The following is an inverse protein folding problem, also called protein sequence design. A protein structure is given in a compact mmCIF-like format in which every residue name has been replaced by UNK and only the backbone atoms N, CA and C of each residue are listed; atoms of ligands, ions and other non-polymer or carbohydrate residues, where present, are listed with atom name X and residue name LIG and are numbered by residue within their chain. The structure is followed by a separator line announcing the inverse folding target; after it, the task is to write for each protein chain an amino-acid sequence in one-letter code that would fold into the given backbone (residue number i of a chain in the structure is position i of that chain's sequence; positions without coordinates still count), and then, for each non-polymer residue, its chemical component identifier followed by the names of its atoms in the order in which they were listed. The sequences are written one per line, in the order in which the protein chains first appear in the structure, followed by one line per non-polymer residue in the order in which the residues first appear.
data_IF_564641064646
#
_entry.id   IF_564641064646
#
_cell.length_a   1.000
_cell.length_b   1.000
_cell.length_c   1.000
_cell.angle_alpha   90.00
_cell.angle_beta   90.00
_cell.angle_gamma   90.00
#
_symmetry.space_group_name_H-M   'P 1'
#
loop_
_entity.id
_entity.type
_entity.pdbx_description
1 polymer ?
#
# COMPACT_ATOMS: atom_id res chain seq x y z
N UNK A 1 -24.55 -21.77 3.68
CA UNK A 1 -24.16 -21.93 4.55
C UNK A 1 -22.67 -20.81 4.10
N UNK A 2 -21.93 -19.70 4.07
CA UNK A 2 -21.09 -19.26 3.60
C UNK A 2 -19.44 -19.86 3.85
N UNK A 3 -18.79 -20.76 3.31
CA UNK A 3 -17.77 -21.20 3.24
C UNK A 3 -16.57 -20.20 3.73
N UNK A 4 -16.06 -20.16 4.81
CA UNK A 4 -15.26 -19.14 5.99
C UNK A 4 -14.05 -18.90 4.84
N UNK A 5 -14.08 -17.46 4.34
CA UNK A 5 -12.95 -17.54 3.41
C UNK A 5 -11.67 -17.59 3.99
N UNK A 6 -10.83 -17.87 5.07
CA UNK A 6 -10.12 -18.24 6.08
C UNK A 6 -9.95 -19.72 6.73
N UNK A 7 -8.66 -20.23 6.26
CA UNK A 7 -9.15 -21.67 7.27
C UNK A 7 -7.59 -21.64 7.86
N UNK A 8 -7.88 -22.66 9.37
CA UNK A 8 -6.31 -22.45 10.36
C UNK A 8 -5.95 -24.04 9.87
N UNK A 9 -4.95 -24.59 10.12
CA UNK A 9 -4.07 -25.64 10.32
C UNK A 9 -3.53 -25.41 11.73
N UNK A 10 -4.00 -26.05 12.40
CA UNK A 10 -3.75 -26.38 14.22
C UNK A 10 -2.40 -27.29 14.16
N UNK A 11 -2.20 -27.66 13.24
CA UNK A 11 -0.78 -28.56 13.15
C UNK A 11 0.85 -28.17 12.73
N UNK A 12 0.33 -26.92 12.04
CA UNK A 12 1.37 -26.25 11.83
C UNK A 12 2.28 -25.55 13.28
N UNK A 13 3.31 -25.32 12.76
CA UNK A 13 4.31 -24.28 13.47
C UNK A 13 3.92 -22.70 13.41
N UNK A 14 3.17 -21.78 12.70
CA UNK A 14 2.79 -21.32 12.86
C UNK A 14 1.27 -20.49 13.04
N UNK A 15 1.70 -19.54 14.20
CA UNK A 15 0.08 -19.44 15.24
C UNK A 15 -1.04 -19.09 14.80
N UNK A 16 -2.30 -19.56 15.25
CA UNK A 16 -3.50 -19.52 14.59
C UNK A 16 -3.68 -17.87 14.13
N UNK A 17 -3.71 -17.11 14.97
CA UNK A 17 -3.89 -15.58 14.83
C UNK A 17 -3.27 -15.49 13.20
N UNK A 18 -1.96 -15.90 13.32
CA UNK A 18 -1.00 -14.91 12.28
C UNK A 18 -1.20 -15.62 10.57
N UNK A 19 -1.76 -17.11 11.23
CA UNK A 19 -2.50 -17.77 9.77
C UNK A 19 -3.66 -16.68 9.31
N UNK A 20 -4.76 -16.21 10.11
CA UNK A 20 -6.10 -15.90 10.08
C UNK A 20 -5.42 -13.86 9.32
N UNK A 21 -4.37 -13.46 10.14
CA UNK A 21 -4.07 -12.07 9.54
C UNK A 21 -3.62 -12.45 8.76
N UNK A 22 -2.41 -13.10 7.91
CA UNK A 22 -2.15 -12.92 6.69
C UNK A 22 -3.10 -13.58 5.77
N UNK A 23 -3.87 -14.51 5.53
CA UNK A 23 -5.35 -15.00 4.52
C UNK A 23 -5.60 -13.92 4.58
N UNK A 24 -6.77 -13.02 5.70
CA UNK A 24 -7.34 -11.61 5.85
C UNK A 24 -6.44 -10.93 4.95
N UNK A 25 -5.26 -10.54 5.11
CA UNK A 25 -4.27 -10.16 4.40
C UNK A 25 -3.93 -9.58 2.90
N UNK A 26 -4.14 -10.78 2.50
CA UNK A 26 -4.08 -11.37 1.21
C UNK A 26 -5.49 -11.06 0.54
N UNK A 27 -6.77 -11.63 1.09
CA UNK A 27 -7.83 -11.41 0.51
C UNK A 27 -7.77 -9.73 0.10
N UNK A 28 -7.60 -9.07 1.33
CA UNK A 28 -7.64 -7.62 1.48
C UNK A 28 -6.89 -7.01 -0.12
N UNK A 29 -5.72 -7.23 -0.15
CA UNK A 29 -4.66 -6.96 -1.07
C UNK A 29 -4.91 -7.44 -2.29
N UNK A 30 -5.71 -8.59 -2.77
CA UNK A 30 -6.13 -8.93 -3.73
C UNK A 30 -7.51 -8.36 -4.24
N UNK A 31 -7.87 -7.63 -3.60
CA UNK A 31 -9.22 -7.02 -3.47
C UNK A 31 -10.58 -8.42 -3.95
N UNK A 32 -10.32 -9.31 -2.95
CA UNK A 32 -11.03 -10.98 -2.87
C UNK A 32 -12.06 -10.30 -2.16
N UNK A 33 -11.83 -9.41 -0.71
CA UNK A 33 -12.49 -9.02 -0.17
C UNK A 33 -12.80 -6.72 -0.05
N UNK A 34 -13.35 -6.36 -0.33
CA UNK A 34 -13.51 -5.28 -1.11
C UNK A 34 -13.68 -3.83 0.10
N UNK A 35 -13.11 -2.82 -0.64
CA UNK A 35 -13.33 -1.53 0.45
C UNK A 35 -14.64 -1.75 0.91
N UNK A 36 -14.66 -1.28 2.59
CA UNK A 36 -15.88 -1.56 2.93
C UNK A 36 -16.77 -2.32 3.06
N UNK A 37 -16.21 -3.64 2.52
CA UNK A 37 -17.02 -5.01 3.22
C UNK A 37 -17.08 -5.36 4.43
N UNK A 38 -17.99 -5.98 4.75
CA UNK A 38 -18.12 -6.08 6.38
C UNK A 38 -17.97 -7.48 6.80
N UNK A 39 -16.44 -7.56 7.66
CA UNK A 39 -16.48 -8.98 7.83
C UNK A 39 -16.63 -9.38 8.93
N UNK A 40 -16.69 -10.32 9.14
CA UNK A 40 -17.77 -11.49 10.52
C UNK A 40 -16.38 -10.77 11.42
N UNK A 41 -18.05 -11.00 12.39
CA UNK A 41 -17.20 -10.26 14.07
C UNK A 41 -16.38 -11.43 14.78
N UNK A 42 -15.41 -10.53 15.34
CA UNK A 42 -14.87 -11.86 16.18
C UNK A 42 -15.09 -13.09 16.78
N UNK A 43 -16.68 -13.16 17.70
CA UNK A 43 -17.62 -14.20 17.59
C UNK A 43 -17.93 -15.39 16.56
N UNK A 44 -18.54 -14.49 15.78
CA UNK A 44 -18.99 -15.17 14.42
C UNK A 44 -17.43 -16.10 13.54
N UNK A 45 -16.76 -15.38 13.69
CA UNK A 45 -15.35 -16.00 13.15
C UNK A 45 -14.59 -17.20 13.98
N UNK A 46 -14.68 -16.91 14.91
CA UNK A 46 -14.44 -17.74 16.01
C UNK A 46 -14.84 -18.90 15.95
N UNK A 47 -16.52 -19.05 16.17
CA UNK A 47 -17.02 -19.97 15.98
C UNK A 47 -17.00 -21.07 14.70
N UNK A 48 -16.87 -20.32 13.49
CA UNK A 48 -16.53 -20.59 11.90
C UNK A 48 -15.32 -21.34 12.03
N UNK A 49 -14.46 -21.15 12.69
CA UNK A 49 -12.75 -21.75 12.95
C UNK A 49 -12.31 -22.14 14.21
N UNK A 50 -13.31 -22.89 14.53
CA UNK A 50 -13.47 -23.39 16.33
C UNK A 50 -12.02 -22.94 17.09
N UNK A 51 -12.23 -21.84 17.20
CA UNK A 51 -10.99 -20.89 18.08
C UNK A 51 -11.34 -20.17 19.13
N UNK A 52 -10.51 -19.85 20.11
CA UNK A 52 -11.01 -18.72 21.55
C UNK A 52 -11.02 -17.63 20.66
N UNK A 53 -11.86 -16.87 21.01
CA UNK A 53 -12.09 -15.47 20.34
C UNK A 53 -11.21 -14.36 20.61
N UNK A 54 -10.25 -14.99 21.61
CA UNK A 54 -8.76 -13.97 21.83
C UNK A 54 -8.01 -13.85 20.32
N UNK A 55 -7.61 -15.27 19.88
CA UNK A 55 -6.80 -15.38 18.97
C UNK A 55 -7.65 -14.78 17.62
N UNK A 56 -8.53 -14.59 17.36
CA UNK A 56 -9.68 -14.01 16.51
C UNK A 56 -9.52 -12.60 16.75
N UNK A 57 -9.66 -11.76 17.80
CA UNK A 57 -9.28 -10.59 18.69
C UNK A 57 -8.30 -10.11 17.69
N UNK A 58 -6.68 -10.82 18.29
CA UNK A 58 -5.35 -10.31 17.74
C UNK A 58 -5.71 -10.65 16.84
N UNK A 59 -5.82 -11.33 15.49
CA UNK A 59 -5.53 -11.61 14.49
C UNK A 59 -6.58 -10.19 13.89
N UNK A 60 -7.40 -9.34 14.24
CA UNK A 60 -7.78 -8.43 14.12
C UNK A 60 -7.56 -6.79 14.67
N UNK A 61 -6.84 -7.19 15.87
CA UNK A 61 -6.01 -6.11 15.63
C UNK A 61 -4.92 -5.90 15.24
N UNK A 62 -4.05 -6.88 14.87
CA UNK A 62 -3.17 -6.89 13.92
C UNK A 62 -3.50 -6.35 12.28
N UNK A 63 -4.12 -6.83 12.25
CA UNK A 63 -5.11 -5.82 10.61
C UNK A 63 -5.33 -4.38 10.60
N UNK A 64 -6.01 -3.83 11.68
CA UNK A 64 -6.02 -2.51 11.97
C UNK A 64 -5.24 -2.08 12.19
N UNK A 65 -4.50 -2.02 13.35
CA UNK A 65 -2.75 -1.90 13.51
C UNK A 65 -1.73 -1.30 11.74
N UNK A 66 -2.31 -2.56 11.22
CA UNK A 66 -1.96 -2.56 9.46
C UNK A 66 -2.53 -1.73 8.46
N UNK A 67 -3.29 -0.90 9.24
CA UNK A 67 -4.43 -0.20 8.22
C UNK A 67 -5.57 -1.39 7.60
N UNK A 68 -5.51 -2.02 7.54
CA UNK A 68 -6.22 -2.85 6.11
C UNK A 68 -7.81 -2.82 6.71
N UNK A 69 -7.84 -2.68 7.87
CA UNK A 69 -9.50 -3.12 8.45
C UNK A 69 -9.73 -1.53 9.82
N UNK A 70 -11.11 -1.71 9.67
CA UNK A 70 -11.49 -0.07 11.09
C UNK A 70 -12.54 -0.68 11.42
N UNK A 71 -12.37 -0.40 12.85
CA UNK A 71 -13.46 -1.36 13.11
C UNK A 71 -14.06 0.30 14.08
N UNK A 72 -16.04 0.41 13.89
CA UNK A 72 -16.48 1.40 14.55
C UNK A 72 -17.63 0.56 15.39
N UNK A 73 -18.04 1.53 16.69
CA UNK A 73 -18.01 0.82 17.92
C UNK A 73 -20.11 0.80 16.94
N UNK A 74 -20.99 -0.23 17.38
CA UNK A 74 -22.21 -0.13 16.45
C UNK A 74 -22.10 -0.52 15.81
N UNK A 75 -21.08 -0.12 14.32
CA UNK A 75 -21.41 -0.72 13.25
C UNK A 75 -20.17 -1.64 12.38
N UNK A 76 -19.50 -2.30 13.18
CA UNK A 76 -18.63 -3.70 13.35
C UNK A 76 -17.28 -3.34 12.46
N UNK A 77 -16.88 -3.92 12.20
CA UNK A 77 -15.32 -4.17 11.81
C UNK A 77 -15.83 -4.01 10.06
N UNK A 78 -15.34 -3.40 9.31
CA UNK A 78 -14.93 -3.37 7.78
C UNK A 78 -13.63 -3.59 7.43
N UNK A 79 -13.50 -3.89 5.80
CA UNK A 79 -12.42 -3.67 5.37
C UNK A 79 -11.87 -2.09 5.24
N UNK A 80 -10.98 -1.92 5.22
CA UNK A 80 -10.45 -0.70 5.12
C UNK A 80 -10.02 0.20 3.40
N UNK A 81 -10.36 1.73 3.07
CA UNK A 81 -9.80 1.99 1.96
C UNK A 81 -8.11 1.24 2.27
N UNK A 82 -7.88 0.42 1.42
CA UNK A 82 -6.43 -0.25 1.01
C UNK A 82 -6.20 1.74 -0.11
N UNK A 83 -4.80 1.99 0.86
CA UNK A 83 -4.91 3.34 0.35
C UNK A 83 -4.20 3.60 -1.35
N UNK A 84 -5.38 4.36 -2.14
CA UNK A 84 -5.07 3.88 -3.45
C UNK A 84 -4.30 6.15 -3.07
N UNK A 85 -3.22 5.92 -2.88
CA UNK A 85 -2.69 7.26 -2.57
C UNK A 85 -1.33 7.04 -1.73
N UNK A 86 -0.63 7.99 -1.55
CA UNK A 86 0.79 7.66 -1.12
C UNK A 86 0.93 8.11 0.18
N UNK A 87 1.11 6.54 1.11
CA UNK A 87 1.30 6.22 2.23
C UNK A 87 2.01 7.58 2.87
N UNK A 88 1.68 8.16 4.05
CA UNK A 88 2.55 9.17 4.70
C UNK A 88 3.79 8.50 4.92
N UNK A 89 4.61 9.07 4.98
CA UNK A 89 5.94 8.41 5.16
C UNK A 89 6.01 8.52 6.51
N UNK A 90 6.08 7.11 7.51
CA UNK A 90 6.53 6.79 8.58
C UNK A 90 8.02 7.25 8.94
N UNK A 91 8.79 8.02 9.17
CA UNK A 91 10.10 8.28 8.91
C UNK A 91 10.47 7.16 9.89
N UNK A 92 9.50 7.15 11.25
CA UNK A 92 10.37 6.54 12.33
C UNK A 92 10.41 4.68 12.11
N UNK A 93 9.23 4.29 11.03
CA UNK A 93 9.58 3.15 10.93
C UNK A 93 10.28 2.84 9.80
N UNK A 94 10.62 3.85 8.92
CA UNK A 94 11.74 3.88 7.54
C UNK A 94 13.05 3.86 8.18
N UNK A 95 13.22 4.62 9.33
CA UNK A 95 14.42 4.85 10.08
C UNK A 95 15.10 3.20 11.01
N UNK A 96 14.34 2.76 11.44
CA UNK A 96 14.17 1.48 12.15
C UNK A 96 15.03 -0.09 11.10
N UNK A 97 13.76 0.38 10.32
CA UNK A 97 13.92 -0.50 8.89
C UNK A 97 15.46 -0.25 8.62
N UNK A 98 15.91 1.14 8.11
CA UNK A 98 17.08 1.39 7.62
C UNK A 98 17.93 1.01 8.70
N UNK A 99 17.88 1.22 9.74
CA UNK A 99 19.38 0.41 11.14
C UNK A 99 19.22 -0.85 11.08
N UNK A 100 17.83 -1.64 11.44
CA UNK A 100 18.10 -3.10 10.94
C UNK A 100 19.17 -3.76 9.62
N UNK A 101 18.40 -3.22 8.47
CA UNK A 101 19.30 -3.82 7.37
C UNK A 101 20.63 -3.01 7.30
N UNK A 102 21.14 -2.06 7.72
CA UNK A 102 22.50 -1.46 7.94
C UNK A 102 23.15 -2.24 9.16
N UNK A 103 22.43 -2.28 9.89
CA UNK A 103 23.34 -3.80 11.10
C UNK A 103 24.02 -4.85 10.62
N UNK A 104 22.52 -5.70 9.91
CA UNK A 104 22.91 -6.89 9.25
C UNK A 104 24.22 -6.95 8.08
N UNK A 105 24.23 -5.70 7.43
CA UNK A 105 24.49 -5.73 6.29
C UNK A 105 26.63 -5.40 6.83
N UNK A 106 26.63 -4.20 7.40
CA UNK A 106 27.94 -4.59 8.31
C UNK A 106 28.73 -5.44 9.31
N UNK A 107 27.40 -6.71 9.77
CA UNK A 107 27.81 -7.85 10.37
C UNK A 107 28.57 -8.68 9.64
N UNK A 108 28.15 -8.45 8.12
CA UNK A 108 28.58 -9.79 6.60
C UNK A 108 30.14 -9.12 6.64
N UNK A 109 29.99 -7.46 6.63
CA UNK A 109 31.56 -6.53 6.60
C UNK A 109 31.62 -5.54 5.35
N UNK A 110 30.04 -5.79 5.06
CA UNK A 110 29.74 -4.60 3.88
C UNK A 110 30.25 -3.15 4.43
N UNK A 111 31.08 -2.15 3.36
CA UNK A 111 31.37 -1.19 3.89
C UNK A 111 30.16 -0.25 3.07
N UNK A 112 30.03 1.07 4.00
CA UNK A 112 29.02 2.23 3.08
C UNK A 112 29.11 2.05 1.44
N UNK A 113 29.94 2.42 0.29
CA UNK A 113 29.50 2.10 -0.79
C UNK A 113 28.87 1.02 -1.14
N UNK A 114 29.30 -0.86 -0.44
CA UNK A 114 28.38 -1.79 -1.04
C UNK A 114 26.95 -2.18 -0.35
N UNK A 115 27.19 -1.50 1.01
CA UNK A 115 25.46 -0.71 1.12
C UNK A 115 24.85 -0.30 0.46
N UNK A 116 25.31 1.06 0.04
CA UNK A 116 24.46 2.11 -1.11
C UNK A 116 24.49 1.35 -2.59
N UNK A 117 25.13 0.26 -2.85
CA UNK A 117 25.15 -0.09 -4.15
C UNK A 117 24.13 -0.94 -4.05
N UNK A 118 23.81 -2.05 -3.34
CA UNK A 118 23.03 -2.82 -2.90
C UNK A 118 21.74 -2.57 -2.77
N UNK A 119 21.50 -1.25 -1.99
CA UNK A 119 20.04 -0.47 -2.21
C UNK A 119 19.37 0.13 -3.17
N UNK A 120 20.43 0.67 -4.15
CA UNK A 120 20.26 1.23 -5.59
C UNK A 120 19.60 -0.02 -6.45
N UNK A 121 20.89 -0.77 -6.62
CA UNK A 121 20.57 -2.31 -7.28
C UNK A 121 19.17 -3.39 -6.67
N UNK A 122 18.90 -3.05 -5.67
CA UNK A 122 17.26 -3.68 -4.87
C UNK A 122 16.28 -2.67 -5.36
N UNK A 123 16.51 -1.51 -5.67
CA UNK A 123 15.21 -0.10 -5.77
C UNK A 123 14.99 -0.88 -7.15
N UNK A 124 15.73 -1.34 -8.50
CA UNK A 124 15.91 -1.36 -9.61
C UNK A 124 16.26 0.03 -10.50
N UNK A 125 15.69 0.24 -11.40
CA UNK A 125 15.11 1.54 -12.29
C UNK A 125 13.62 1.83 -12.20
N UNK A 126 13.33 2.36 -11.15
CA UNK A 126 12.43 2.77 -10.76
C UNK A 126 11.44 3.32 -11.51
N UNK A 127 9.98 3.22 -11.48
CA UNK A 127 8.93 3.67 -12.33
C UNK A 127 8.80 5.50 -12.61
N UNK A 128 9.71 5.67 -13.88
CA UNK A 128 10.08 7.09 -14.42
C UNK A 128 8.89 7.88 -14.34
N UNK A 129 8.76 9.18 -12.70
CA UNK A 129 8.03 10.05 -12.72
C UNK A 129 6.82 10.35 -14.33
N UNK A 130 5.89 9.31 -13.68
CA UNK A 130 4.33 9.90 -14.19
C UNK A 130 3.61 11.10 -14.16
N UNK A 131 4.05 12.41 -14.11
CA UNK A 131 3.58 13.47 -14.21
C UNK A 131 4.30 14.87 -15.22
N UNK A 132 3.96 13.87 -15.93
CA UNK A 132 4.46 14.91 -17.12
C UNK A 132 3.55 14.11 -18.71
N UNK A 133 2.21 14.24 -18.13
CA UNK A 133 1.28 14.95 -19.63
C UNK A 133 -0.16 15.18 -18.92
N UNK A 134 -0.03 16.96 -18.55
CA UNK A 134 -1.57 17.15 -18.40
C UNK A 134 -1.62 17.96 -19.91
N UNK A 135 -2.07 17.88 -20.83
CA UNK A 135 -1.60 18.36 -21.97
C UNK A 135 -2.49 19.42 -22.02
N UNK A 136 -1.48 20.36 -21.99
CA UNK A 136 -2.24 21.96 -22.46
C UNK A 136 -2.62 21.80 -23.67
N UNK A 137 -3.71 22.17 -24.45
CA UNK A 137 -4.10 21.34 -25.55
C UNK A 137 -5.98 21.67 -25.90
N UNK A 138 -6.65 23.01 -25.93
CA UNK A 138 -7.47 23.34 -25.84
C UNK A 138 -7.31 24.80 -25.88
N UNK A 139 -7.70 25.75 -27.07
CA UNK A 139 -8.06 25.49 -28.57
C UNK A 139 -9.12 26.40 -29.15
N UNK A 140 -9.36 27.70 -28.37
CA UNK A 140 -9.87 28.56 -28.60
C UNK A 140 -10.02 29.50 -30.02
N UNK A 141 -10.78 29.75 -31.06
CA UNK A 141 -10.55 29.87 -32.61
C UNK A 141 -10.49 31.61 -32.55
N UNK A 142 -9.15 32.17 -32.85
CA UNK A 142 -8.92 33.37 -34.01
C UNK A 142 -10.19 34.00 -34.10
N UNK A 143 -10.05 35.19 -33.49
CA UNK A 143 -11.06 36.50 -34.12
C UNK A 143 -10.24 37.70 -34.03
N UNK A 144 -8.95 38.69 -35.04
CA UNK A 144 -8.72 39.59 -34.79
C UNK A 144 -8.38 39.74 -36.25
N UNK A 145 -9.22 41.30 -36.47
CA UNK A 145 -8.28 41.70 -38.25
C UNK A 145 -7.43 43.08 -37.54
N UNK A 146 -7.33 44.53 -38.30
CA UNK A 146 -6.40 44.58 -39.00
C UNK A 146 -5.22 44.77 -38.91
N UNK A 147 -3.97 44.58 -40.20
CA UNK A 147 -4.08 44.90 -41.40
C UNK A 147 -3.45 45.73 -42.03
N UNK A 148 -2.44 45.59 -43.20
CA UNK A 148 -1.19 46.44 -43.56
C UNK A 148 0.19 46.51 -42.50
N UNK A 149 0.99 46.97 -43.56
CA UNK A 149 1.62 46.56 -44.73
C UNK A 149 2.96 47.47 -44.72
N UNK A 150 3.86 47.01 -45.36
CA UNK A 150 5.10 47.27 -46.20
C UNK A 150 6.07 47.78 -45.23
N UNK A 151 7.75 47.87 -45.42
CA UNK A 151 8.22 47.42 -46.46
C UNK A 151 9.96 47.31 -46.42
N UNK A 152 10.64 46.40 -46.78
CA UNK A 152 12.28 46.46 -46.72
C UNK A 152 13.02 46.97 -45.78
N UNK A 153 14.44 46.11 -45.28
CA UNK A 153 15.00 45.87 -46.25
C UNK A 153 16.47 47.17 -46.83
N UNK A 154 17.10 47.34 -46.67
CA UNK A 154 18.59 46.96 -46.09
C UNK A 154 19.45 48.11 -45.20
N UNK A 155 20.45 47.62 -44.37
CA UNK A 155 22.00 48.49 -45.01
C UNK A 155 23.22 47.62 -45.21
N UNK A 156 23.95 47.92 -45.52
CA UNK A 156 25.50 47.68 -45.37
C UNK A 156 26.69 48.76 -44.63
#
# INVERSE_FOLDING_TARGET
MSDPAVRVDTTSQVPPYEQIRAQLAALIRTGRLAEGERLPTVRQLAVDLDLAPGTVARAYHELEAAGLIRTRRGAGTRVAALPSGPHPLDTNQLTTLARDFTSAARAIGAGTEDILTAVRDALGPGPASSSAITGSGAGGPKTASVGAGHRSEAPA
#
